data_IF_067127796730
#
_entry.id   IF_067127796730
#
_cell.length_a   1.000
_cell.length_b   1.000
_cell.length_c   1.000
_cell.angle_alpha   90.00
_cell.angle_beta   90.00
_cell.angle_gamma   90.00
#
_symmetry.space_group_name_H-M   'P 1'
#
loop_
_entity.id
_entity.type
_entity.pdbx_description
1 polymer ?
#
# COMPACT_ATOMS: atom_id res chain seq x y z
N UNK A 1 5.78 15.53 4.79
CA UNK A 1 5.97 14.46 4.62
C UNK A 1 5.83 13.71 6.13
N UNK A 2 4.78 12.49 6.40
CA UNK A 2 4.55 11.84 7.65
C UNK A 2 5.95 10.81 7.66
N UNK A 3 6.68 10.15 7.57
CA UNK A 3 7.56 8.98 7.68
C UNK A 3 7.68 8.14 6.18
N UNK A 4 8.42 7.55 6.44
CA UNK A 4 8.95 6.27 5.72
C UNK A 4 8.46 5.02 5.72
N UNK A 5 8.40 4.44 4.42
CA UNK A 5 7.27 2.79 4.51
C UNK A 5 8.53 2.43 3.65
N UNK A 6 9.15 1.17 4.37
CA UNK A 6 10.35 0.48 4.13
C UNK A 6 9.95 -1.14 3.59
N UNK A 7 9.73 -0.82 2.08
CA UNK A 7 9.51 -1.88 1.74
C UNK A 7 10.56 -3.09 0.98
N UNK A 8 10.73 -4.26 1.95
CA UNK A 8 12.29 -5.03 1.79
C UNK A 8 13.22 -3.83 2.49
N UNK A 9 14.12 -4.85 2.35
CA UNK A 9 14.25 -6.21 1.26
C UNK A 9 14.02 -7.34 2.26
N UNK A 10 13.28 -7.41 3.84
CA UNK A 10 12.62 -8.44 4.09
C UNK A 10 11.87 -9.12 3.53
N UNK A 11 12.21 -9.56 2.13
CA UNK A 11 11.06 -10.04 1.74
C UNK A 11 11.39 -11.43 1.03
N UNK A 12 10.13 -12.64 0.15
CA UNK A 12 10.79 -13.74 -0.26
C UNK A 12 11.22 -13.37 -1.86
N UNK A 13 12.40 -14.17 -1.60
CA UNK A 13 13.05 -14.02 -3.01
C UNK A 13 12.26 -14.83 -4.30
N UNK A 14 11.47 -15.57 -3.91
CA UNK A 14 10.41 -16.38 -5.06
C UNK A 14 9.07 -15.25 -4.97
N UNK A 15 9.35 -14.23 -4.66
CA UNK A 15 7.86 -12.92 -4.97
C UNK A 15 8.28 -11.81 -4.83
N UNK A 16 9.36 -11.59 -4.94
CA UNK A 16 10.21 -10.37 -5.65
C UNK A 16 9.09 -8.91 -6.22
N UNK A 17 8.48 -9.41 -7.16
CA UNK A 17 7.47 -8.51 -8.54
C UNK A 17 8.98 -7.48 -8.85
N UNK A 18 8.58 -6.39 -8.74
CA UNK A 18 9.93 -5.10 -9.04
C UNK A 18 11.00 -5.04 -8.33
N UNK A 19 10.87 -5.56 -7.45
CA UNK A 19 11.94 -5.56 -6.12
C UNK A 19 13.53 -6.27 -6.51
N UNK A 20 14.57 -5.43 -6.38
CA UNK A 20 15.89 -5.76 -6.67
C UNK A 20 16.04 -7.36 -6.23
N UNK A 21 17.05 -8.04 -6.50
CA UNK A 21 17.10 -9.21 -5.85
C UNK A 21 18.02 -9.15 -5.19
N UNK A 22 17.59 -8.17 -4.00
CA UNK A 22 18.64 -7.76 -2.50
C UNK A 22 18.01 -8.31 -1.06
N UNK A 23 16.71 -9.68 -1.40
CA UNK A 23 16.38 -9.80 -0.20
C UNK A 23 16.86 -10.26 0.88
N UNK A 24 16.62 -9.99 1.93
CA UNK A 24 17.37 -10.35 3.09
C UNK A 24 16.55 -11.03 4.17
N UNK A 25 17.15 -11.68 5.21
CA UNK A 25 16.53 -11.97 6.51
C UNK A 25 16.92 -10.98 7.86
N UNK A 26 15.56 -10.24 8.03
CA UNK A 26 15.71 -9.10 8.92
C UNK A 26 16.36 -9.53 10.04
N UNK A 27 17.52 -8.77 10.54
CA UNK A 27 18.22 -8.37 11.29
C UNK A 27 17.74 -7.36 12.64
N UNK A 28 17.60 -7.14 13.57
CA UNK A 28 17.25 -6.58 14.93
C UNK A 28 18.35 -5.28 14.75
N UNK A 29 19.50 -5.57 14.34
CA UNK A 29 20.59 -4.78 14.70
C UNK A 29 20.45 -3.62 13.56
N UNK A 30 20.21 -4.10 12.00
CA UNK A 30 19.79 -3.31 11.19
C UNK A 30 18.81 -2.86 11.49
N UNK A 31 17.80 -3.59 11.55
CA UNK A 31 16.52 -2.55 11.49
C UNK A 31 16.54 -1.19 12.25
N UNK A 32 17.14 -1.54 13.52
CA UNK A 32 17.59 -0.61 14.37
C UNK A 32 18.45 0.49 14.12
N UNK A 33 19.22 0.28 13.16
CA UNK A 33 19.79 1.60 12.67
C UNK A 33 18.74 2.16 11.56
N UNK A 34 18.34 1.42 10.94
CA UNK A 34 16.95 2.04 10.01
C UNK A 34 16.00 2.78 10.80
N UNK A 35 15.47 2.34 11.79
CA UNK A 35 14.48 3.15 12.91
C UNK A 35 15.09 4.42 13.29
N UNK A 36 16.99 4.60 13.71
CA UNK A 36 17.74 5.70 14.36
C UNK A 36 17.54 6.39 13.39
N UNK A 37 17.46 6.19 11.78
CA UNK A 37 18.02 6.92 10.68
C UNK A 37 16.83 8.12 10.29
N UNK A 38 15.84 7.10 10.63
CA UNK A 38 14.81 7.64 9.70
C UNK A 38 13.43 7.77 10.64
N UNK A 39 12.23 8.58 10.50
CA UNK A 39 10.68 8.22 10.64
C UNK A 39 10.18 7.03 10.39
N UNK A 40 10.64 5.78 10.13
CA UNK A 40 9.80 4.60 9.49
C UNK A 40 8.95 4.69 10.10
N UNK A 41 7.82 4.59 9.54
CA UNK A 41 6.38 3.83 10.14
C UNK A 41 5.51 2.82 9.75
N UNK A 42 6.09 2.31 8.29
CA UNK A 42 5.72 1.30 8.08
C UNK A 42 6.76 0.25 7.71
N UNK A 43 6.79 -1.00 7.85
CA UNK A 43 7.40 -1.99 7.00
C UNK A 43 7.01 -3.39 6.52
N UNK A 44 6.67 -3.35 4.97
CA UNK A 44 6.51 -4.94 4.53
C UNK A 44 7.70 -5.81 4.56
N UNK A 45 7.06 -7.46 4.89
CA UNK A 45 8.11 -8.14 5.20
C UNK A 45 7.57 -9.42 4.87
N UNK A 46 8.05 -10.53 4.55
CA UNK A 46 7.29 -11.21 4.46
C UNK A 46 7.38 -12.48 5.55
N UNK A 47 6.22 -13.12 6.28
CA UNK A 47 5.89 -13.53 7.77
C UNK A 47 6.89 -14.90 7.62
N UNK A 48 7.26 -15.97 6.87
CA UNK A 48 7.23 -17.04 6.89
C UNK A 48 9.22 -16.97 6.51
N UNK A 49 9.51 -15.79 6.56
CA UNK A 49 11.27 -16.00 6.82
C UNK A 49 11.63 -16.14 7.99
N UNK A 50 12.56 -16.91 8.27
CA UNK A 50 13.26 -17.18 9.65
C UNK A 50 13.27 -15.79 10.43
N UNK A 51 12.90 -15.95 12.07
CA UNK A 51 12.73 -14.84 12.72
C UNK A 51 11.91 -13.88 12.29
N UNK A 52 11.54 -13.71 11.35
CA UNK A 52 10.31 -12.49 11.14
C UNK A 52 8.98 -12.53 12.20
N UNK A 53 9.12 -13.15 12.59
CA UNK A 53 7.85 -13.35 13.82
C UNK A 53 8.26 -13.04 14.65
N UNK A 54 9.33 -12.52 15.05
CA UNK A 54 9.86 -12.42 16.50
C UNK A 54 10.24 -10.45 15.85
N UNK A 55 10.62 -10.34 14.41
CA UNK A 55 10.80 -9.08 14.27
C UNK A 55 9.58 -8.12 14.37
N UNK A 56 7.99 -9.04 13.67
CA UNK A 56 6.87 -8.43 13.30
C UNK A 56 6.83 -7.86 15.15
N UNK A 57 6.94 -8.59 15.82
CA UNK A 57 6.37 -8.24 17.69
C UNK A 57 7.13 -7.06 18.22
N UNK A 58 8.71 -6.89 17.64
CA UNK A 58 9.59 -5.96 18.17
C UNK A 58 9.56 -4.66 17.47
N UNK A 59 8.57 -4.56 15.72
CA UNK A 59 8.26 -3.38 15.13
C UNK A 59 7.10 -2.94 15.88
N UNK A 60 6.09 -3.83 15.96
CA UNK A 60 4.73 -3.59 17.02
C UNK A 60 5.07 -2.90 18.31
N UNK A 61 6.10 -3.45 18.86
CA UNK A 61 6.34 -2.72 20.53
C UNK A 61 7.25 -1.52 20.05
N UNK A 62 7.79 -1.37 19.04
CA UNK A 62 8.05 0.21 19.00
C UNK A 62 6.73 1.38 18.22
N UNK A 63 5.94 0.92 17.79
CA UNK A 63 4.56 1.64 17.47
C UNK A 63 5.11 1.82 16.27
N UNK A 64 5.82 0.96 14.97
CA UNK A 64 5.87 0.62 13.47
C UNK A 64 4.58 -0.15 12.92
N UNK A 65 4.51 0.04 11.98
CA UNK A 65 3.16 -0.78 11.51
C UNK A 65 3.68 -1.76 10.81
N UNK A 66 3.17 -2.71 10.77
CA UNK A 66 4.13 -4.23 10.31
C UNK A 66 2.95 -4.91 8.97
N UNK A 67 3.64 -4.79 7.77
CA UNK A 67 2.77 -5.62 6.51
C UNK A 67 3.48 -7.17 5.99
N UNK A 68 2.10 -7.64 5.68
CA UNK A 68 2.56 -8.51 4.87
C UNK A 68 2.30 -8.37 3.64
N UNK A 69 3.61 -8.56 2.75
CA UNK A 69 3.92 -8.48 1.00
C UNK A 69 4.75 -9.27 1.01
N UNK A 70 4.60 -9.30 -0.74
CA UNK A 70 6.13 -10.29 -1.00
C UNK A 70 6.74 -11.28 -0.94
N UNK A 71 5.55 -12.85 -0.67
CA UNK A 71 5.56 -13.65 0.36
C UNK A 71 5.30 -14.35 -0.29
N UNK A 72 6.06 -15.91 0.31
CA UNK A 72 5.30 -17.14 -0.32
C UNK A 72 4.43 -17.62 0.75
N UNK A 73 4.62 -17.04 1.74
CA UNK A 73 3.73 -17.73 3.21
C UNK A 73 2.31 -18.55 2.71
N UNK A 74 2.46 -19.48 3.90
CA UNK A 74 0.81 -19.84 3.98
C UNK A 74 -0.03 -18.59 4.66
N UNK A 75 -1.62 -19.78 4.51
CA UNK A 75 -2.75 -18.83 5.52
C UNK A 75 -2.30 -18.69 7.13
N UNK A 76 -1.91 -20.28 7.69
CA UNK A 76 -1.35 -20.11 9.01
C UNK A 76 0.08 -18.81 9.20
N UNK A 77 1.00 -18.67 8.69
CA UNK A 77 2.14 -17.84 8.40
C UNK A 77 1.52 -16.41 8.87
N UNK A 78 0.34 -16.12 7.94
CA UNK A 78 -0.45 -14.68 8.01
C UNK A 78 -0.71 -14.67 9.24
N UNK A 79 -1.71 -15.61 9.87
CA UNK A 79 -2.64 -15.66 10.76
C UNK A 79 -1.86 -15.59 11.98
N UNK A 80 -0.43 -16.49 12.28
CA UNK A 80 0.67 -16.25 12.90
C UNK A 80 1.11 -14.87 13.14
N UNK A 81 1.30 -14.20 11.76
CA UNK A 81 2.12 -12.68 11.86
C UNK A 81 1.12 -11.44 12.55
N UNK A 82 -0.38 -11.99 12.02
CA UNK A 82 -1.57 -10.55 12.96
C UNK A 82 -1.36 -10.93 14.20
N UNK A 83 -1.10 -12.02 14.50
CA UNK A 83 -1.07 -12.76 16.40
C UNK A 83 -0.19 -12.02 17.13
N UNK A 84 1.31 -11.51 16.01
CA UNK A 84 2.56 -11.17 16.49
C UNK A 84 1.74 -10.08 16.93
N UNK A 85 1.21 -9.10 15.62
CA UNK A 85 0.91 -7.60 15.49
C UNK A 85 1.33 -7.06 14.47
N UNK A 86 1.23 -7.80 13.52
CA UNK A 86 0.84 -7.08 11.92
C UNK A 86 -0.23 -6.46 11.50
N UNK A 87 -0.09 -5.64 11.03
CA UNK A 87 -1.27 -4.65 11.20
C UNK A 87 -2.20 -4.91 9.68
N UNK A 88 -1.65 -5.20 8.49
CA UNK A 88 -2.25 -4.94 7.42
C UNK A 88 -1.07 -5.55 6.64
N UNK A 89 -1.59 -5.75 5.44
CA UNK A 89 -1.13 -6.31 4.02
C UNK A 89 -0.70 -5.32 2.72
N UNK A 90 0.82 -5.38 2.20
CA UNK A 90 0.79 -4.55 1.22
C UNK A 90 0.23 -4.97 -0.08
N UNK A 91 -0.42 -4.10 -1.03
CA UNK A 91 -0.93 -3.90 -2.23
C UNK A 91 -1.73 -5.45 -2.29
N UNK A 92 -2.64 -5.65 -1.76
CA UNK A 92 -3.23 -6.81 -1.64
C UNK A 92 -3.38 -7.54 -3.07
N UNK A 93 -3.48 -8.91 -3.10
CA UNK A 93 -3.41 -9.99 -4.51
C UNK A 93 -1.82 -9.61 -4.52
N UNK A 94 -1.01 -8.83 -5.23
CA UNK A 94 0.07 -8.56 -5.81
C UNK A 94 1.14 -9.30 -4.90
N UNK A 95 2.22 -9.95 -5.22
CA UNK A 95 3.24 -10.60 -4.63
C UNK A 95 2.70 -11.41 -3.57
N UNK A 96 1.76 -12.08 -3.70
CA UNK A 96 1.05 -12.57 -2.34
C UNK A 96 1.07 -14.52 -2.69
N UNK A 97 0.62 -15.20 -2.21
CA UNK A 97 0.21 -16.72 -2.24
C UNK A 97 -1.13 -16.10 -2.68
N UNK A 98 -2.09 -16.89 -3.77
CA UNK A 98 -3.24 -16.85 -4.00
C UNK A 98 -4.10 -17.35 -3.36
N UNK A 99 -6.00 -17.12 -3.08
CA UNK A 99 -6.62 -18.04 -2.62
C UNK A 99 -6.95 -19.14 -3.50
N UNK A 100 -6.66 -20.54 -2.35
CA UNK A 100 -7.04 -21.62 -3.17
C UNK A 100 -7.94 -22.26 -1.96
N UNK A 101 -9.03 -23.57 -2.29
CA UNK A 101 -10.17 -23.64 -1.28
C UNK A 101 -9.21 -24.80 -0.44
N UNK A 102 -8.21 -25.12 -0.79
CA UNK A 102 -7.80 -26.24 -0.09
C UNK A 102 -5.99 -25.60 0.82
N UNK A 103 -5.49 -24.79 0.61
CA UNK A 103 -4.42 -23.92 0.62
C UNK A 103 -4.94 -23.02 0.53
N UNK A 104 -5.12 -22.29 0.95
CA UNK A 104 -5.84 -20.36 1.18
C UNK A 104 -4.82 -19.53 1.32
N UNK A 105 -3.72 -19.45 1.36
CA UNK A 105 -2.56 -18.75 1.41
C UNK A 105 -2.58 -17.27 2.11
N UNK A 106 -2.09 -16.31 1.46
CA UNK A 106 -1.83 -15.07 2.45
C UNK A 106 -2.91 -14.25 1.92
N UNK A 107 -3.65 -14.29 0.84
CA UNK A 107 -4.40 -13.41 -0.11
C UNK A 107 -6.11 -13.80 0.99
N UNK A 108 -5.96 -15.22 0.97
CA UNK A 108 -7.33 -15.35 2.28
C UNK A 108 -7.30 -15.07 4.02
N UNK A 109 -5.98 -15.39 4.13
CA UNK A 109 -5.74 -14.37 5.56
C UNK A 109 -6.03 -13.12 5.91
N UNK A 110 -5.91 -12.36 4.62
CA UNK A 110 -6.30 -10.92 4.44
C UNK A 110 -7.72 -10.47 4.75
N UNK A 111 -8.38 -11.68 3.72
CA UNK A 111 -9.95 -11.46 3.20
C UNK A 111 -10.42 -11.79 4.38
N UNK A 112 -9.88 -12.80 5.53
CA UNK A 112 -10.74 -12.98 6.33
C UNK A 112 -10.55 -12.74 7.78
N UNK A 113 -9.42 -12.14 8.15
CA UNK A 113 -8.79 -11.70 9.00
C UNK A 113 -8.35 -10.30 9.60
N UNK A 114 -7.59 -9.57 8.10
CA UNK A 114 -7.56 -8.02 8.05
C UNK A 114 -8.57 -7.08 8.05
N UNK A 115 -8.55 -6.29 9.33
CA UNK A 115 -8.75 -5.17 9.51
C UNK A 115 -8.56 -3.53 8.73
N UNK A 116 -7.54 -4.01 8.31
CA UNK A 116 -6.46 -2.57 7.61
C UNK A 116 -5.74 -3.35 6.58
N UNK A 117 -5.85 -3.02 5.14
CA UNK A 117 -5.18 -3.57 4.07
C UNK A 117 -4.85 -2.38 2.81
N UNK A 118 -3.51 -2.59 2.44
CA UNK A 118 -3.60 -1.57 1.23
C UNK A 118 -4.37 -2.68 -0.13
N UNK A 119 -4.75 -1.54 -1.17
CA UNK A 119 -4.49 -2.04 -2.75
C UNK A 119 -4.37 -1.09 -3.28
N UNK A 120 -4.01 -1.11 -4.50
CA UNK A 120 -3.89 -0.47 -6.01
C UNK A 120 -5.04 -0.47 -7.09
N UNK A 121 -5.83 0.40 -6.73
CA UNK A 121 -7.42 0.44 -7.36
C UNK A 121 -6.97 1.12 -8.53
N UNK A 122 -6.16 0.55 -9.44
CA UNK A 122 -5.75 1.31 -11.43
C UNK A 122 -6.87 0.52 -12.25
N UNK A 123 -7.67 -0.60 -11.53
CA UNK A 123 -8.00 -1.42 -12.27
C UNK A 123 -7.04 -2.63 -13.16
N UNK A 124 -6.06 -2.34 -13.17
CA UNK A 124 -4.82 -3.29 -14.21
C UNK A 124 -4.01 -4.26 -12.64
N UNK A 125 -3.69 -3.67 -11.81
CA UNK A 125 -2.82 -4.83 -10.58
C UNK A 125 -3.97 -5.48 -10.17
N UNK A 126 -5.14 -4.92 -10.12
CA UNK A 126 -6.28 -5.61 -9.31
C UNK A 126 -7.71 -5.22 -10.53
N UNK A 127 -8.09 -6.89 -10.91
CA UNK A 127 -9.89 -6.84 -11.25
C UNK A 127 -11.07 -5.93 -10.93
N UNK A 128 -12.07 -5.68 -10.77
CA UNK A 128 -12.80 -4.46 -10.02
C UNK A 128 -13.40 -5.87 -9.89
N UNK A 129 -13.85 -7.11 -9.92
CA UNK A 129 -14.41 -8.36 -8.86
C UNK A 129 -13.59 -8.69 -7.76
N UNK A 130 -12.51 -9.05 -8.09
CA UNK A 130 -11.26 -9.01 -6.98
C UNK A 130 -11.41 -7.92 -5.85
N UNK A 131 -11.27 -6.14 -6.46
CA UNK A 131 -11.90 -5.13 -5.49
C UNK A 131 -12.84 -5.32 -5.00
N UNK A 132 -13.87 -5.40 -5.42
CA UNK A 132 -15.16 -6.02 -4.40
C UNK A 132 -15.72 -6.92 -3.66
N UNK A 133 -14.55 -8.27 -3.93
CA UNK A 133 -14.68 -9.13 -2.71
C UNK A 133 -13.77 -8.70 -1.72
N UNK A 134 -12.65 -7.88 -1.59
CA UNK A 134 -12.14 -7.13 -0.42
C UNK A 134 -12.45 -6.11 -0.20
N UNK A 135 -13.41 -5.55 -0.54
CA UNK A 135 -14.29 -4.37 -0.07
C UNK A 135 -15.44 -4.59 1.32
N UNK A 136 -15.81 -5.98 0.72
CA UNK A 136 -16.85 -6.71 1.56
C UNK A 136 -16.49 -7.29 2.65
N UNK A 137 -14.98 -7.63 2.46
CA UNK A 137 -14.03 -8.87 3.56
C UNK A 137 -13.30 -7.69 4.45
N UNK A 138 -12.83 -7.04 4.29
CA UNK A 138 -11.75 -5.81 4.88
C UNK A 138 -12.22 -4.39 5.22
N UNK A 139 -13.06 -4.30 6.58
CA UNK A 139 -13.42 -3.11 6.37
C UNK A 139 -12.65 -1.78 6.02
N UNK A 140 -11.46 -1.80 6.53
CA UNK A 140 -10.73 -0.43 6.37
C UNK A 140 -9.96 -0.61 5.50
N UNK A 141 -10.04 -1.27 4.41
CA UNK A 141 -9.27 -1.32 2.95
C UNK A 141 -9.03 -0.19 2.46
N UNK A 142 -7.87 0.10 1.71
CA UNK A 142 -7.44 1.39 1.52
C UNK A 142 -6.65 1.24 0.50
N UNK A 143 -6.44 2.70 -0.65
CA UNK A 143 -5.90 2.74 -1.86
C UNK A 143 -4.42 3.49 -1.41
N UNK A 144 -3.65 2.92 -2.03
CA UNK A 144 -2.02 3.27 -2.23
C UNK A 144 -2.24 3.40 -3.99
N UNK A 145 -0.99 4.23 -4.62
CA UNK A 145 -0.40 4.50 -5.59
C UNK A 145 -0.24 3.27 -6.15
N UNK A 146 1.00 3.26 -4.90
CA UNK A 146 2.18 2.72 -5.92
C UNK A 146 2.97 3.52 -6.54
N UNK A 147 2.93 4.28 -6.92
CA UNK A 147 3.51 5.10 -7.87
C UNK A 147 5.03 5.12 -8.05
N UNK A 148 5.34 5.27 -9.27
CA UNK A 148 7.13 5.48 -10.20
C UNK A 148 6.73 6.92 -10.35
N UNK A 149 8.19 7.01 -9.87
CA UNK A 149 8.40 8.59 -10.80
C UNK A 149 8.14 8.74 -12.23
N UNK A 150 7.23 7.50 -12.92
CA UNK A 150 7.02 7.59 -14.26
C UNK A 150 5.02 8.21 -14.09
N UNK A 151 4.82 7.95 -13.06
CA UNK A 151 3.13 8.98 -12.71
C UNK A 151 3.48 10.45 -13.01
N UNK A 152 2.52 10.55 -13.90
CA UNK A 152 2.61 11.85 -14.59
C UNK A 152 3.46 12.23 -16.06
N UNK A 153 4.38 11.83 -15.67
CA UNK A 153 5.18 11.96 -17.20
C UNK A 153 4.74 10.70 -18.57
N UNK A 154 5.71 11.19 -19.61
CA UNK A 154 5.42 11.00 -21.00
C UNK A 154 6.08 9.19 -21.20
N UNK A 155 5.53 8.78 -21.78
CA UNK A 155 5.57 7.26 -22.21
C UNK A 155 7.23 7.43 -22.10
N UNK A 156 8.03 6.14 -21.77
CA UNK A 156 9.48 6.65 -21.69
C UNK A 156 10.15 5.17 -20.83
N UNK A 157 11.89 5.50 -20.71
CA UNK A 157 12.31 4.25 -19.98
C UNK A 157 12.50 5.47 -18.46
N UNK A 158 12.29 4.65 -17.51
CA UNK A 158 12.36 4.81 -16.00
C UNK A 158 13.10 3.77 -15.24
N UNK A 159 13.66 4.79 -13.69
CA UNK A 159 14.17 3.59 -12.97
C UNK A 159 13.50 3.69 -11.57
N UNK A 160 13.45 2.28 -11.57
CA UNK A 160 12.82 1.95 -9.57
C UNK A 160 13.70 1.53 -9.05
N UNK A 161 14.64 2.05 -8.29
CA UNK A 161 15.83 1.90 -7.84
C UNK A 161 16.72 1.47 -8.41
N UNK A 162 17.35 0.34 -8.67
CA UNK A 162 18.28 -0.45 -9.78
C UNK A 162 17.77 -0.79 -10.65
N UNK A 163 16.74 -0.93 -10.87
CA UNK A 163 15.86 -1.73 -12.17
C UNK A 163 15.43 -0.86 -12.84
N UNK A 164 15.62 -1.16 -14.55
CA UNK A 164 15.07 -0.26 -15.39
C UNK A 164 13.63 -0.71 -15.74
N UNK A 165 12.75 0.51 -15.83
CA UNK A 165 11.12 -0.10 -15.74
C UNK A 165 10.75 1.20 -17.05
N UNK A 166 9.61 0.46 -18.29
CA UNK A 166 9.18 1.08 -18.88
C UNK A 166 7.75 1.57 -19.27
N UNK A 167 7.44 2.38 -19.29
CA UNK A 167 5.97 3.40 -18.79
C UNK A 167 5.35 3.13 -20.28
N UNK A 168 4.53 2.86 -20.69
CA UNK A 168 3.86 2.51 -21.50
C UNK A 168 1.98 3.16 -21.13
N UNK A 169 1.72 3.91 -21.95
CA UNK A 169 -0.02 4.37 -21.33
C UNK A 169 -0.15 4.74 -19.82
N UNK A 170 -1.34 3.70 -19.75
CA UNK A 170 -1.59 3.37 -17.81
C UNK A 170 -0.89 2.32 -16.81
N UNK A 171 0.59 1.85 -17.31
CA UNK A 171 1.22 0.91 -16.82
C UNK A 171 2.56 1.19 -16.71
N UNK A 172 3.97 0.39 -15.88
CA UNK A 172 4.77 0.48 -15.57
C UNK A 172 5.44 -1.04 -15.67
N UNK A 173 6.39 -1.22 -16.49
CA UNK A 173 6.55 -2.69 -16.67
C UNK A 173 8.14 -3.17 -16.71
N UNK A 174 8.65 -3.91 -15.90
CA UNK A 174 9.87 -5.08 -16.46
C UNK A 174 10.20 -5.14 -18.01
N UNK A 175 11.20 -5.60 -18.03
CA UNK A 175 11.77 -5.99 -19.77
C UNK A 175 10.73 -7.18 -19.77
N UNK A 176 10.79 -7.90 -18.48
CA UNK A 176 10.09 -9.40 -18.76
C UNK A 176 8.56 -9.17 -19.00
N UNK A 177 7.57 -7.96 -18.78
CA UNK A 177 6.75 -7.54 -18.90
C UNK A 177 6.03 -7.42 -17.48
N UNK A 178 6.61 -8.06 -16.32
CA UNK A 178 6.36 -7.75 -15.05
C UNK A 178 5.86 -6.19 -14.54
N UNK A 179 4.74 -6.18 -13.78
CA UNK A 179 4.22 -5.07 -13.26
C UNK A 179 5.07 -4.28 -12.29
N UNK A 180 5.27 -2.90 -12.55
CA UNK A 180 6.86 -2.51 -11.54
C UNK A 180 5.78 -1.48 -10.97
N UNK A 181 5.47 -0.96 -10.49
CA UNK A 181 4.94 -0.09 -8.96
C UNK A 181 3.49 0.12 -10.36
N UNK A 182 3.13 1.82 -10.42
CA UNK A 182 2.06 2.07 -11.26
C UNK A 182 2.40 3.54 -11.64
N UNK A 183 1.65 3.96 -12.17
CA UNK A 183 1.18 5.60 -12.56
C UNK A 183 -0.06 6.31 -12.32
N UNK A 184 -0.55 5.24 -10.99
CA UNK A 184 -1.68 5.70 -10.57
C UNK A 184 -1.45 7.06 -9.50
N UNK A 185 -2.47 7.80 -9.75
CA UNK A 185 -2.81 8.87 -8.87
C UNK A 185 -4.45 9.02 -7.81
N UNK A 186 -3.83 9.68 -6.73
CA UNK A 186 -4.41 9.45 -5.56
C UNK A 186 -6.26 9.95 -5.99
N UNK A 187 -6.36 10.82 -7.08
CA UNK A 187 -7.56 11.64 -7.87
C UNK A 187 -7.96 10.28 -8.42
N UNK A 188 -7.05 9.61 -9.47
CA UNK A 188 -7.65 8.65 -9.75
C UNK A 188 -8.08 7.40 -8.92
N UNK A 189 -7.68 6.95 -8.31
CA UNK A 189 -8.23 5.89 -7.35
C UNK A 189 -9.46 6.04 -6.98
N UNK A 190 -9.54 7.77 -6.18
CA UNK A 190 -11.07 7.97 -5.60
C UNK A 190 -11.84 7.46 -7.28
N UNK A 191 -11.82 8.33 -8.52
CA UNK A 191 -12.41 8.12 -9.58
C UNK A 191 -12.66 6.35 -10.03
N UNK A 192 -11.70 5.67 -9.98
CA UNK A 192 -11.77 4.35 -9.93
C UNK A 192 -12.75 3.52 -9.24
N UNK A 193 -12.30 3.80 -7.74
CA UNK A 193 -13.59 3.34 -6.90
C UNK A 193 -15.25 3.94 -7.15
N UNK A 194 -15.22 4.88 -7.24
CA UNK A 194 -16.47 5.20 -8.18
C UNK A 194 -17.07 5.63 -8.82
N UNK A 195 -16.03 4.70 -10.53
CA UNK A 195 -16.41 4.06 -11.45
C UNK A 195 -17.12 2.67 -11.10
N UNK A 196 -16.26 1.96 -9.83
CA UNK A 196 -16.48 0.29 -9.82
C UNK A 196 -17.79 0.38 -8.49
N UNK A 197 -18.69 1.44 -8.71
CA UNK A 197 -19.70 1.98 -7.93
C UNK A 197 -19.98 2.24 -6.22
N UNK A 198 -18.52 2.44 -5.95
CA UNK A 198 -18.69 2.80 -4.59
C UNK A 198 -19.12 4.11 -4.64
N UNK A 199 -20.19 4.69 -3.29
CA UNK A 199 -20.26 6.08 -3.03
C UNK A 199 -19.13 6.80 -3.04
N UNK A 200 -19.55 8.67 -2.91
CA UNK A 200 -18.03 9.31 -2.69
C UNK A 200 -17.89 9.24 -1.86
N UNK A 201 -18.56 9.56 -0.47
CA UNK A 201 -17.53 9.41 0.91
C UNK A 201 -17.66 8.38 1.17
N UNK A 202 -17.35 7.04 0.79
CA UNK A 202 -16.81 5.98 1.11
C UNK A 202 -15.11 5.87 0.10
N UNK A 203 -15.55 5.99 -1.06
CA UNK A 203 -14.25 6.53 -2.17
C UNK A 203 -13.30 7.64 -1.11
N UNK A 204 -13.87 8.50 -0.84
CA UNK A 204 -12.62 9.41 -0.02
C UNK A 204 -12.53 9.32 1.38
N UNK A 205 -13.30 8.04 2.21
CA UNK A 205 -12.57 7.56 3.28
C UNK A 205 -11.67 6.53 2.82
N UNK A 206 -11.29 5.87 1.69
CA UNK A 206 -10.30 4.96 1.86
C UNK A 206 -9.49 5.45 0.92
N UNK A 207 -9.33 6.71 0.52
CA UNK A 207 -8.15 7.65 0.08
C UNK A 207 -7.72 8.46 1.35
N UNK A 208 -8.37 8.91 2.17
CA UNK A 208 -8.05 9.80 3.36
C UNK A 208 -8.05 9.52 4.54
N UNK A 209 -9.33 8.94 5.12
CA UNK A 209 -9.69 8.30 6.71
C UNK A 209 -8.66 7.29 6.89
N UNK A 210 -8.87 6.19 6.10
CA UNK A 210 -8.42 4.91 6.49
C UNK A 210 -7.19 5.24 6.74
N UNK A 211 -6.50 5.42 5.64
CA UNK A 211 -4.63 5.27 5.94
C UNK A 211 -4.41 6.46 7.08
N UNK A 212 -5.43 7.37 7.17
CA UNK A 212 -4.67 8.08 8.40
C UNK A 212 -4.53 7.69 9.56
N UNK A 213 -6.20 6.85 9.83
CA UNK A 213 -6.51 5.88 10.55
C UNK A 213 -5.17 4.51 10.84
N UNK A 214 -5.30 4.27 9.86
CA UNK A 214 -3.66 3.10 9.90
C UNK A 214 -2.60 3.78 10.29
N UNK A 215 -1.93 4.72 10.12
CA UNK A 215 -0.79 5.50 10.44
C UNK A 215 -1.22 6.04 12.04
N UNK A 216 -2.26 5.90 12.27
CA UNK A 216 -2.85 6.42 13.84
C UNK A 216 -2.61 7.69 14.08
N UNK A 217 -2.64 8.21 12.83
CA UNK A 217 -2.71 9.96 12.86
C UNK A 217 -4.53 10.55 13.05
N UNK A 218 -4.62 10.92 14.29
CA UNK A 218 -6.52 11.40 14.45
C UNK A 218 -6.61 13.04 14.37
N UNK A 219 -5.65 13.52 13.44
CA UNK A 219 -5.73 14.89 13.36
C UNK A 219 -6.36 15.08 11.50
N UNK A 220 -6.14 14.25 11.08
CA UNK A 220 -6.03 14.45 9.29
C UNK A 220 -6.96 13.17 8.77
N UNK A 221 -7.26 13.46 7.80
CA UNK A 221 -8.14 12.83 6.93
C UNK A 221 -9.57 12.53 7.17
N UNK A 222 -9.98 13.62 7.83
CA UNK A 222 -11.29 14.25 8.02
C UNK A 222 -11.87 15.84 8.02
N UNK A 223 -12.74 16.11 7.36
CA UNK A 223 -13.35 17.43 7.63
C UNK A 223 -13.90 17.90 8.59
N UNK A 224 -12.65 18.07 9.87
CA UNK A 224 -13.59 18.28 11.10
C UNK A 224 -12.61 19.69 11.82
N UNK A 225 -13.24 20.14 12.86
CA UNK A 225 -12.63 21.22 13.76
C UNK A 225 -11.46 20.82 14.39
N UNK A 226 -10.21 20.78 14.52
CA UNK A 226 -9.18 20.65 15.27
C UNK A 226 -8.31 19.92 14.24
N UNK A 227 -8.87 19.05 13.16
CA UNK A 227 -8.03 18.53 12.54
C UNK A 227 -7.13 19.60 11.35
N UNK A 228 -6.41 18.75 10.70
CA UNK A 228 -5.51 19.89 9.73
C UNK A 228 -6.14 20.42 8.52
N UNK A 229 -6.14 21.66 8.20
CA UNK A 229 -6.70 21.58 6.64
C UNK A 229 -6.26 21.58 5.67
N UNK A 230 -5.57 19.81 5.47
CA UNK A 230 -5.27 19.16 4.12
C UNK A 230 -6.94 18.95 3.68
N UNK A 231 -7.13 19.91 2.34
CA UNK A 231 -8.41 19.85 1.80
C UNK A 231 -7.71 19.62 0.46
N UNK A 232 -8.60 19.06 -0.52
CA UNK A 232 -8.83 18.35 -2.10
C UNK A 232 -10.20 19.22 -2.20
N UNK A 233 -10.46 20.20 -3.41
CA UNK A 233 -11.56 20.85 -3.86
C UNK A 233 -11.31 19.69 -5.34
N UNK A 234 -12.67 19.52 -5.53
CA UNK A 234 -12.74 18.47 -6.79
C UNK A 234 -13.69 19.08 -7.20
N UNK A 235 -13.97 19.01 -9.11
CA UNK A 235 -14.96 19.39 -9.59
C UNK A 235 -16.48 18.29 -9.77
N UNK A 236 -17.25 18.28 -10.69
CA UNK A 236 -18.24 17.48 -10.72
C UNK A 236 -17.77 16.61 -11.67
N UNK A 237 -16.16 16.35 -12.45
CA UNK A 237 -16.38 15.00 -12.99
C UNK A 237 -15.21 14.40 -11.84
N UNK A 238 -15.25 14.78 -10.50
CA UNK A 238 -14.25 14.69 -9.51
C UNK A 238 -12.30 14.63 -9.82
N UNK A 239 -12.06 16.04 -10.64
CA UNK A 239 -10.97 16.58 -11.30
C UNK A 239 -10.39 17.31 -10.26
N UNK A 240 -9.15 17.38 -9.86
CA UNK A 240 -8.53 18.58 -8.63
C UNK A 240 -8.32 19.90 -9.02
N UNK A 241 -9.17 20.71 -8.54
CA UNK A 241 -9.52 21.66 -8.86
C UNK A 241 -8.59 22.73 -8.10
N UNK A 242 -8.01 22.87 -6.38
CA UNK A 242 -7.19 23.70 -5.76
C UNK A 242 -7.32 22.45 -4.64
N UNK A 243 -6.00 22.55 -4.24
CA UNK A 243 -5.21 21.71 -2.86
C UNK A 243 -4.87 22.66 -2.19
N UNK A 244 -5.80 22.29 -0.55
CA UNK A 244 -4.70 22.94 0.33
C UNK A 244 -3.85 22.10 1.35
N UNK A 245 -3.20 22.69 2.03
CA UNK A 245 -2.16 21.66 2.82
C UNK A 245 -1.97 22.70 3.80
N UNK A 246 -2.39 22.01 5.32
CA UNK A 246 -1.78 23.02 6.44
C UNK A 246 -2.63 24.28 6.46
N UNK A 247 -3.24 24.34 5.57
CA UNK A 247 -4.38 25.51 5.31
C UNK A 247 -4.20 26.40 4.33
N UNK A 248 -2.92 26.04 3.62
CA UNK A 248 -2.42 26.93 1.96
C UNK A 248 -2.60 26.58 1.14
N UNK A 249 -3.04 27.10 0.36
CA UNK A 249 -3.29 26.66 -1.04
C UNK A 249 -2.07 26.74 -1.71
N UNK A 250 -1.65 25.28 -2.47
CA UNK A 250 -1.06 24.50 -2.80
C UNK A 250 -1.16 24.96 -4.49
N UNK A 251 -2.05 24.37 -5.26
CA UNK A 251 -2.38 23.77 -6.57
C UNK A 251 -3.87 25.07 -6.75
N UNK A 252 -3.85 26.03 -7.77
CA UNK A 252 -5.16 26.33 -8.16
C UNK A 252 -5.22 25.84 -9.51
N UNK A 253 -6.42 24.90 -10.37
CA UNK A 253 -6.34 24.53 -11.60
C UNK A 253 -7.49 25.37 -12.23
N UNK A 254 -7.40 26.33 -12.87
CA UNK A 254 -8.46 27.07 -13.88
C UNK A 254 -9.74 26.14 -14.24
#
# INVERSE_FOLDING_TARGET
>A
MLGVHLEGPYINPGKLGAQPHTSAIAAPVELAQYLDAAPVKVVTLAPELPGHLDMIRLLAARGVRVQLGHTLGTYEDAVAALDAGASGFTHLFNAMTPLQHRAPGVVAAALAHAEFAELIPDLLHVHPGAIRAALRAIPRLYAVTDATAAAGMPDGVYHLGSQTVYKAGGSVRLADGTLAGSVLTMDQALRNFVSIGLDLADASRRVSLYPAQYLGLPDRGMLAAGCWADVVVLDRALSVRTVYVEGECCVENA
#
